data_IF_629615091888
#
_entry.id   IF_629615091888
#
_cell.length_a   1.000
_cell.length_b   1.000
_cell.length_c   1.000
_cell.angle_alpha   90.00
_cell.angle_beta   90.00
_cell.angle_gamma   90.00
#
_symmetry.space_group_name_H-M   'P 1'
#
loop_
_entity.id
_entity.type
_entity.pdbx_description
1 polymer ?
#
# COMPACT_ATOMS: atom_id res chain seq x y z
N UNK A 1 41.10 0.27 -13.66
CA UNK A 1 40.25 0.48 -13.52
C UNK A 1 39.30 -1.26 -13.69
N UNK A 2 39.57 -1.54 -12.19
CA UNK A 2 39.08 -2.70 -11.88
C UNK A 2 38.33 -2.86 -10.31
N UNK A 3 38.01 -1.97 -9.52
CA UNK A 3 37.57 -2.26 -8.00
C UNK A 3 36.17 -1.85 -7.61
N UNK A 4 36.24 -0.42 -7.77
CA UNK A 4 34.96 0.23 -7.00
C UNK A 4 34.11 -0.10 -8.34
N UNK A 5 33.81 -0.04 -9.36
CA UNK A 5 33.02 -1.28 -10.16
C UNK A 5 32.42 -2.05 -10.10
N UNK A 6 33.58 -2.79 -8.95
CA UNK A 6 32.68 -4.43 -8.58
C UNK A 6 32.00 -4.52 -7.62
N UNK A 7 32.26 -3.66 -6.78
CA UNK A 7 31.99 -3.48 -5.47
C UNK A 7 30.86 -2.69 -5.35
N UNK A 8 29.99 -1.55 -6.48
CA UNK A 8 29.08 -0.83 -6.88
C UNK A 8 27.79 -2.65 -7.48
N UNK A 9 28.05 -3.25 -7.70
CA UNK A 9 27.45 -4.29 -8.63
C UNK A 9 27.50 -4.88 -7.75
N UNK A 10 28.29 -5.26 -6.45
CA UNK A 10 27.84 -6.44 -5.62
C UNK A 10 26.78 -5.47 -4.39
N UNK A 11 26.88 -4.17 -3.98
CA UNK A 11 26.15 -3.59 -3.48
C UNK A 11 24.78 -3.37 -4.03
N UNK A 12 24.79 -3.49 -5.01
CA UNK A 12 23.46 -2.79 -6.13
C UNK A 12 23.61 -3.77 -7.18
N UNK A 13 22.92 -4.69 -7.48
CA UNK A 13 23.02 -5.17 -8.62
C UNK A 13 21.74 -5.33 -9.37
N UNK A 14 21.99 -5.65 -10.45
CA UNK A 14 20.52 -5.03 -11.44
C UNK A 14 19.30 -5.37 -11.08
N UNK A 15 18.73 -6.22 -10.63
CA UNK A 15 17.36 -6.77 -9.72
C UNK A 15 17.13 -6.03 -8.40
N UNK A 16 18.12 -5.38 -7.77
CA UNK A 16 17.72 -4.62 -6.58
C UNK A 16 16.47 -3.77 -6.71
N UNK A 17 16.55 -2.70 -7.73
CA UNK A 17 14.71 -1.83 -7.83
C UNK A 17 13.74 -2.82 -7.85
N UNK A 18 13.98 -4.19 -8.33
CA UNK A 18 12.39 -5.53 -8.49
C UNK A 18 11.75 -5.26 -7.07
N UNK A 19 12.53 -5.21 -6.05
CA UNK A 19 12.38 -5.38 -4.95
C UNK A 19 11.40 -4.37 -4.42
N UNK A 20 11.86 -3.11 -4.32
CA UNK A 20 11.61 -1.74 -4.40
C UNK A 20 9.69 -1.51 -4.56
N UNK A 21 9.70 -1.89 -6.39
CA UNK A 21 8.76 -1.82 -6.81
C UNK A 21 7.82 -3.01 -6.73
N UNK A 22 8.43 -4.30 -6.03
CA UNK A 22 7.12 -5.05 -5.64
C UNK A 22 6.72 -4.57 -4.10
N UNK A 23 7.66 -4.37 -3.46
CA UNK A 23 7.14 -3.69 -2.20
C UNK A 23 5.98 -2.20 -2.42
N UNK A 24 6.10 -1.39 -3.06
CA UNK A 24 5.32 -0.31 -3.50
C UNK A 24 4.12 -0.90 -3.98
N UNK A 25 4.21 -2.24 -4.49
CA UNK A 25 3.25 -2.79 -5.28
C UNK A 25 2.31 -3.73 -4.44
N UNK A 26 3.04 -4.53 -3.23
CA UNK A 26 2.39 -5.25 -2.43
C UNK A 26 1.74 -4.59 -1.26
N UNK A 27 2.28 -3.32 -0.70
CA UNK A 27 1.46 -1.95 0.15
C UNK A 27 0.51 -1.23 0.01
N UNK A 28 -0.14 -1.44 -1.85
CA UNK A 28 -1.08 -1.18 -2.06
C UNK A 28 -1.95 -2.26 -2.33
N UNK A 29 -2.05 -3.03 -3.21
CA UNK A 29 -2.92 -4.40 -3.20
C UNK A 29 -3.34 -4.48 -2.10
N UNK A 30 -2.55 -5.10 -0.41
CA UNK A 30 -3.24 -5.78 0.47
C UNK A 30 -4.09 -4.79 1.32
N UNK A 31 -3.22 -3.20 1.27
CA UNK A 31 -4.17 -2.18 1.82
C UNK A 31 -5.69 -1.73 1.26
N UNK A 32 -5.52 -1.75 -0.06
CA UNK A 32 -6.73 -1.59 -0.81
C UNK A 32 -7.99 -2.87 -1.27
N UNK A 33 -7.68 -3.97 -0.89
CA UNK A 33 -8.10 -5.17 -0.60
C UNK A 33 -8.67 -5.28 0.92
N UNK A 34 -7.84 -5.02 1.80
CA UNK A 34 -8.47 -4.42 3.61
C UNK A 34 -9.22 -3.42 3.54
N UNK A 35 -9.33 -2.35 2.42
CA UNK A 35 -10.38 -1.25 2.53
C UNK A 35 -11.42 -1.44 1.77
N UNK A 36 -11.19 -2.65 0.54
CA UNK A 36 -12.59 -3.04 0.03
C UNK A 36 -13.52 -4.05 0.23
N UNK A 37 -12.56 -4.78 1.47
CA UNK A 37 -13.35 -5.84 2.04
C UNK A 37 -14.16 -5.38 3.12
N UNK A 38 -13.63 -4.40 4.25
CA UNK A 38 -14.27 -3.51 5.16
C UNK A 38 -15.39 -2.61 4.62
N UNK A 39 -15.32 -2.08 3.15
CA UNK A 39 -16.67 -1.07 3.58
C UNK A 39 -17.26 -2.17 2.49
N UNK A 40 -17.22 -3.79 1.67
CA UNK A 40 -18.38 -3.97 1.21
C UNK A 40 -18.97 -5.07 2.85
N UNK A 41 -18.30 -5.38 3.77
CA UNK A 41 -19.22 -5.70 4.80
C UNK A 41 -20.05 -5.02 5.61
N UNK A 42 -19.25 -4.03 5.61
CA UNK A 42 -20.41 -3.09 6.95
C UNK A 42 -21.02 -2.28 5.60
N UNK A 43 -20.52 -2.46 4.54
CA UNK A 43 -22.22 -1.69 3.22
C UNK A 43 -23.38 -2.43 3.85
N UNK A 44 -23.11 -3.76 3.59
CA UNK A 44 -23.94 -4.73 3.64
C UNK A 44 -24.90 -4.69 4.37
N UNK A 45 -24.00 -4.15 5.75
CA UNK A 45 -24.64 -4.43 6.85
C UNK A 45 -25.73 -2.91 7.19
N UNK A 46 -25.26 -1.34 6.46
CA UNK A 46 -25.84 -0.35 6.69
C UNK A 46 -27.04 -0.52 6.16
N UNK A 47 -27.07 -1.27 3.93
CA UNK A 47 -28.14 -1.52 3.58
C UNK A 47 -29.24 -2.14 3.94
N UNK A 48 -29.04 -3.31 5.33
CA UNK A 48 -30.31 -4.59 6.07
C UNK A 48 -30.45 -3.43 6.72
N UNK A 49 -30.05 -2.34 7.60
CA UNK A 49 -30.16 -1.72 8.15
C UNK A 49 -31.04 -0.83 8.26
N UNK A 50 -31.06 0.41 7.01
CA UNK A 50 -31.29 1.10 6.62
C UNK A 50 -32.74 0.98 5.95
N UNK A 51 -33.60 -0.18 5.54
CA UNK A 51 -35.15 -0.04 5.80
C UNK A 51 -35.81 -0.74 6.87
N UNK A 52 -35.17 -1.58 8.09
CA UNK A 52 -35.69 -1.11 9.35
C UNK A 52 -35.48 0.56 10.09
N UNK A 53 -34.39 1.01 10.23
CA UNK A 53 -34.34 1.99 10.83
C UNK A 53 -33.55 2.89 10.09
N UNK A 54 -34.20 4.22 9.11
CA UNK A 54 -33.26 5.09 8.33
C UNK A 54 -32.74 6.17 9.16
N UNK A 55 -32.96 6.61 10.24
CA UNK A 55 -32.87 7.49 11.45
C UNK A 55 -31.05 7.16 11.50
N UNK A 56 -30.52 5.75 11.43
CA UNK A 56 -29.07 6.08 12.42
C UNK A 56 -28.35 5.44 11.12
N UNK A 57 -28.69 5.80 10.10
CA UNK A 57 -27.85 5.76 8.55
C UNK A 57 -26.27 6.40 8.66
N UNK A 58 -26.73 7.72 8.91
CA UNK A 58 -25.56 8.73 9.46
C UNK A 58 -24.53 8.54 10.90
N UNK A 59 -25.05 7.80 11.26
CA UNK A 59 -24.07 6.63 12.64
C UNK A 59 -23.94 5.71 12.57
N UNK A 60 -24.14 5.00 11.50
CA UNK A 60 -23.21 3.43 10.89
C UNK A 60 -22.29 4.06 9.80
N UNK A 61 -22.82 4.87 9.49
CA UNK A 61 -20.97 5.12 7.89
C UNK A 61 -19.47 5.36 8.66
N UNK A 62 -19.37 5.27 10.44
CA UNK A 62 -18.21 5.09 10.52
C UNK A 62 -17.28 4.54 10.25
N UNK A 63 -17.88 2.59 10.36
CA UNK A 63 -17.09 1.73 9.99
C UNK A 63 -16.58 1.74 8.74
N UNK A 64 -17.27 2.41 7.89
CA UNK A 64 -16.72 2.48 5.93
C UNK A 64 -15.64 3.64 5.87
N UNK A 65 -15.68 4.62 6.93
CA UNK A 65 -15.17 5.70 6.87
C UNK A 65 -13.61 5.25 7.28
N UNK A 66 -13.86 4.44 8.68
CA UNK A 66 -12.34 3.86 8.93
C UNK A 66 -11.84 2.49 8.35
N UNK A 67 -12.60 1.93 7.02
CA UNK A 67 -11.45 0.89 6.42
C UNK A 67 -11.11 2.25 4.94
N UNK A 68 -11.75 3.02 5.01
CA UNK A 68 -11.04 3.85 3.74
C UNK A 68 -9.64 4.45 4.53
N UNK A 69 -9.24 4.74 5.51
CA UNK A 69 -8.28 5.51 6.03
C UNK A 69 -6.82 4.61 5.99
N UNK A 70 -7.29 3.10 5.71
CA UNK A 70 -6.27 2.19 5.48
C UNK A 70 -5.83 2.11 4.28
N UNK A 71 -6.75 2.27 3.18
CA UNK A 71 -6.47 2.74 1.70
C UNK A 71 -5.48 3.93 1.55
N UNK A 72 -5.93 4.84 2.36
CA UNK A 72 -4.75 5.68 2.56
C UNK A 72 -3.26 5.62 3.21
N UNK A 73 -3.67 4.69 4.52
CA UNK A 73 -2.19 4.36 4.96
C UNK A 73 -1.39 3.55 3.89
N UNK A 74 -1.95 2.63 2.44
CA UNK A 74 -0.61 1.67 1.82
C UNK A 74 -0.31 3.01 0.72
N UNK A 75 -1.35 3.63 0.56
CA UNK A 75 -1.16 4.89 -0.85
C UNK A 75 0.06 5.52 0.02
N UNK A 76 0.28 6.42 1.40
CA UNK A 76 1.46 7.11 1.43
C UNK A 76 2.36 6.50 1.78
N UNK A 77 2.59 4.78 1.89
CA UNK A 77 3.62 4.13 2.08
C UNK A 77 4.14 3.72 0.97
N UNK A 78 3.22 3.39 -0.09
CA UNK A 78 3.45 3.06 -1.74
C UNK A 78 4.38 4.35 -2.46
N UNK A 79 3.84 5.70 -2.08
CA UNK A 79 4.25 7.04 -2.75
C UNK A 79 6.07 6.90 -2.13
N UNK A 80 5.91 6.77 -1.05
CA UNK A 80 7.13 7.14 -0.30
C UNK A 80 8.54 6.10 -0.52
N UNK A 81 7.68 4.70 -0.93
CA UNK A 81 8.73 3.99 -2.05
C UNK A 81 9.07 4.14 -2.99
N UNK A 82 7.90 4.54 -3.80
CA UNK A 82 8.50 4.91 -5.03
C UNK A 82 9.54 6.51 -5.34
N UNK A 83 9.40 7.10 -4.87
CA UNK A 83 9.91 8.37 -4.72
C UNK A 83 11.67 7.84 -4.46
N UNK A 84 11.85 6.70 -3.54
CA UNK A 84 12.98 6.27 -2.84
C UNK A 84 13.82 5.37 -4.01
N UNK A 85 12.87 4.73 -4.77
CA UNK A 85 13.78 3.45 -6.07
C UNK A 85 14.54 4.47 -6.72
N UNK A 86 15.37 4.19 -7.04
CA UNK A 86 16.90 4.83 -7.89
C UNK A 86 16.83 3.41 -9.06
N UNK A 87 17.31 3.50 -10.17
CA UNK A 87 17.70 2.60 -10.90
C UNK A 87 19.39 2.10 -10.26
N UNK A 88 19.72 0.76 -10.55
CA UNK A 88 20.77 0.16 -10.64
C UNK A 88 22.18 0.89 -10.95
N UNK A 89 22.81 1.08 -10.66
CA UNK A 89 23.33 0.73 -9.30
C UNK A 89 23.44 1.56 -7.86
N UNK A 90 22.57 2.48 -8.04
CA UNK A 90 22.72 3.68 -6.63
C UNK A 90 21.34 3.38 -5.42
N UNK A 91 20.72 1.72 -5.98
CA UNK A 91 19.87 1.75 -5.25
C UNK A 91 20.55 -0.12 -4.11
N UNK A 92 20.84 -0.13 -3.30
CA UNK A 92 21.34 -1.11 -3.04
C UNK A 92 20.75 -1.90 -2.19
N UNK A 93 21.02 -3.26 -2.04
CA UNK A 93 19.86 -4.65 -1.63
C UNK A 93 19.87 -4.22 -0.22
N UNK A 94 21.33 -3.93 1.00
CA UNK A 94 20.85 -3.86 2.01
C UNK A 94 21.88 -2.48 2.53
N UNK A 95 21.20 -1.85 3.79
CA UNK A 95 21.99 -0.58 4.31
C UNK A 95 23.36 -2.01 4.78
#
# INVERSE_FOLDING_TARGET
MSTDQYTVLELGPVYSPFFGSMGATAAMVFTALGAAYGTAKSGTGIAAMSVMRPELIMKSIIPVVMAGIIAIYGLVVAVIIAQGVRAAPDYTLYT
#
